data_IF_719213396666
#
_entry.id   IF_719213396666
#
_cell.length_a   1.000
_cell.length_b   1.000
_cell.length_c   1.000
_cell.angle_alpha   90.00
_cell.angle_beta   90.00
_cell.angle_gamma   90.00
#
_symmetry.space_group_name_H-M   'P 1'
#
loop_
_entity.id
_entity.type
_entity.pdbx_description
1 polymer ?
#
# COMPACT_ATOMS: atom_id res chain seq x y z
N UNK A 1 5.25 9.95 -9.49
CA UNK A 1 3.71 9.76 -8.40
C UNK A 1 5.00 10.16 -6.94
N UNK A 2 4.37 11.10 -5.90
CA UNK A 2 4.85 11.25 -5.39
C UNK A 2 4.68 10.07 -3.88
N UNK A 3 5.59 9.30 -3.62
CA UNK A 3 5.26 8.45 -2.77
C UNK A 3 6.37 8.60 -1.27
N UNK A 4 6.06 8.15 -0.06
CA UNK A 4 6.76 7.85 0.85
C UNK A 4 6.49 6.87 1.77
N UNK A 5 7.64 6.34 2.00
CA UNK A 5 7.72 5.06 2.80
C UNK A 5 8.06 5.53 4.20
N UNK A 6 7.65 5.17 5.56
CA UNK A 6 7.98 5.16 6.70
C UNK A 6 7.90 4.48 7.23
N UNK A 7 8.63 3.95 8.47
CA UNK A 7 8.67 2.74 9.12
C UNK A 7 8.23 3.25 10.72
N UNK A 8 6.92 2.84 10.99
CA UNK A 8 5.98 3.74 12.21
C UNK A 8 6.86 3.18 13.65
N UNK A 9 7.03 1.98 13.55
CA UNK A 9 7.90 1.70 14.47
C UNK A 9 9.04 -0.15 14.45
N UNK A 10 9.75 -0.10 15.57
CA UNK A 10 10.34 -1.83 15.46
C UNK A 10 9.75 -2.62 15.86
N UNK A 11 8.30 -2.39 16.99
CA UNK A 11 7.30 -3.82 17.21
C UNK A 11 6.72 -4.76 16.13
N UNK A 12 7.22 -5.72 16.02
CA UNK A 12 6.74 -6.66 15.48
C UNK A 12 5.43 -7.05 15.42
N UNK A 13 4.22 -6.75 14.42
CA UNK A 13 3.11 -7.29 14.91
C UNK A 13 2.91 -8.73 14.85
N UNK A 14 1.77 -8.72 15.39
CA UNK A 14 1.51 -10.73 15.84
C UNK A 14 1.07 -10.90 14.52
N UNK A 15 0.35 -10.40 13.34
CA UNK A 15 0.04 -11.13 12.05
C UNK A 15 0.23 -10.10 11.11
N UNK A 16 0.28 -10.85 9.93
CA UNK A 16 0.71 -10.11 8.38
C UNK A 16 -0.81 -8.74 8.14
N UNK A 17 -0.72 -7.90 8.01
CA UNK A 17 -2.26 -6.93 7.91
C UNK A 17 -1.67 -5.92 6.64
N UNK A 18 -2.95 -5.73 6.20
CA UNK A 18 -2.68 -4.64 5.10
C UNK A 18 -4.17 -3.60 5.76
N UNK A 19 -4.11 -2.39 5.88
CA UNK A 19 -5.13 -1.94 6.66
C UNK A 19 -5.76 -1.22 5.51
N UNK A 20 -7.23 -0.98 5.64
CA UNK A 20 -7.50 0.22 4.46
C UNK A 20 -7.19 1.20 4.22
N UNK A 21 -6.72 1.88 3.27
CA UNK A 21 -6.27 3.53 3.02
C UNK A 21 -7.26 4.39 3.87
N UNK A 22 -6.42 5.36 4.31
CA UNK A 22 -7.50 6.85 4.90
C UNK A 22 -6.48 7.67 4.72
N UNK A 23 -7.92 8.83 4.49
CA UNK A 23 -8.87 8.68 3.48
C UNK A 23 -9.61 7.99 2.94
N UNK A 24 -10.63 7.01 2.59
CA UNK A 24 -11.39 6.47 1.71
C UNK A 24 -12.94 6.85 1.71
N UNK A 25 -13.27 7.46 0.84
CA UNK A 25 -12.84 7.82 -0.67
C UNK A 25 -11.35 9.12 -0.71
N UNK A 26 -10.56 8.99 -1.45
CA UNK A 26 -9.18 10.14 -1.04
C UNK A 26 -9.34 11.17 -2.15
N UNK A 27 -8.62 12.30 -1.69
CA UNK A 27 -8.37 13.57 -3.00
C UNK A 27 -7.83 14.39 -2.42
N UNK A 28 -5.99 14.42 -3.04
CA UNK A 28 -5.82 12.90 -4.16
C UNK A 28 -5.18 12.72 -3.01
N UNK A 29 -4.57 12.62 -1.94
CA UNK A 29 -3.75 12.33 -1.07
C UNK A 29 -4.82 11.17 -0.11
N UNK A 30 -3.62 9.85 0.11
CA UNK A 30 -4.00 8.77 1.22
C UNK A 30 -2.91 8.43 1.60
N UNK A 31 -3.10 7.40 3.35
CA UNK A 31 -2.13 6.88 3.36
C UNK A 31 -2.90 5.56 3.69
N UNK A 32 -1.86 4.55 3.40
CA UNK A 32 -1.25 3.19 3.79
C UNK A 32 -1.07 1.99 4.78
N UNK A 33 -1.20 1.67 6.11
CA UNK A 33 -0.43 1.36 6.64
C UNK A 33 -0.83 -0.62 6.24
N UNK A 34 0.50 -0.97 6.92
CA UNK A 34 0.90 -2.26 6.69
C UNK A 34 1.57 -2.69 7.86
N UNK A 35 1.65 -4.27 8.34
CA UNK A 35 2.88 -4.67 8.51
C UNK A 35 3.56 -6.28 8.37
N UNK A 36 4.72 -6.08 8.85
CA UNK A 36 5.17 -7.33 8.23
C UNK A 36 5.61 -8.60 9.74
N UNK A 37 5.27 -9.58 9.85
CA UNK A 37 6.20 -10.07 10.63
C UNK A 37 7.47 -10.86 10.95
N UNK A 38 7.97 -10.60 9.51
CA UNK A 38 9.14 -11.52 9.56
C UNK A 38 9.91 -10.44 7.97
N UNK A 39 10.88 -10.44 8.39
CA UNK A 39 11.81 -9.62 7.48
C UNK A 39 11.56 -10.52 5.59
N UNK A 40 11.44 -9.87 5.21
CA UNK A 40 11.14 -10.27 3.54
C UNK A 40 10.77 -9.11 2.17
N UNK A 41 10.52 -9.88 1.42
CA UNK A 41 10.69 -8.64 0.10
C UNK A 41 9.60 -8.64 -0.19
N UNK A 42 8.95 -6.81 -0.03
CA UNK A 42 7.68 -6.65 -0.17
C UNK A 42 7.38 -5.91 -1.49
N UNK A 43 6.54 -6.17 -2.07
CA UNK A 43 5.64 -5.41 -3.27
C UNK A 43 4.56 -4.33 -2.66
N UNK A 44 4.09 -3.55 -3.10
CA UNK A 44 2.82 -2.71 -2.94
C UNK A 44 2.84 -1.93 -4.57
N UNK A 45 1.31 -2.33 -4.82
CA UNK A 45 1.09 -2.14 -6.18
C UNK A 45 -0.19 -1.67 -6.60
N UNK A 46 -0.82 -0.51 -7.57
CA UNK A 46 -2.59 -0.57 -7.41
C UNK A 46 -2.77 -0.71 -8.45
N UNK A 47 -3.79 -1.15 -8.92
CA UNK A 47 -4.14 -1.38 -10.41
C UNK A 47 -5.47 -1.17 -10.23
N UNK A 48 -5.75 -0.53 -11.71
CA UNK A 48 -7.57 -0.11 -11.77
C UNK A 48 -8.30 -1.45 -12.00
N UNK A 49 -9.32 -1.35 -12.63
CA UNK A 49 -10.87 -1.86 -12.27
C UNK A 49 -10.55 -3.26 -13.36
N UNK A 50 -9.72 -2.72 -14.31
CA UNK A 50 -9.43 -3.82 -15.21
C UNK A 50 -8.48 -4.69 -15.13
N UNK A 51 -7.66 -4.84 -14.24
CA UNK A 51 -6.41 -5.79 -13.45
C UNK A 51 -5.11 -5.06 -13.72
N UNK A 52 -5.17 -3.40 -14.33
CA UNK A 52 -3.75 -3.11 -14.73
C UNK A 52 -2.94 -2.43 -14.20
N UNK A 53 -2.06 -2.32 -13.96
CA UNK A 53 -1.12 -2.14 -12.64
C UNK A 53 -1.04 -0.68 -13.30
N UNK A 54 -1.23 0.14 -12.63
CA UNK A 54 -0.78 1.81 -12.50
C UNK A 54 -0.14 2.89 -11.89
N UNK A 55 0.38 2.07 -11.00
CA UNK A 55 1.48 2.58 -9.69
C UNK A 55 2.14 1.42 -9.12
N UNK A 56 3.04 1.44 -9.10
CA UNK A 56 4.09 1.01 -8.17
C UNK A 56 4.53 1.55 -6.80
N UNK A 57 3.88 1.23 -5.49
CA UNK A 57 4.60 2.25 -4.53
C UNK A 57 5.97 1.21 -3.55
N UNK A 58 5.56 0.42 -3.79
CA UNK A 58 6.96 -0.47 -3.31
C UNK A 58 7.30 -1.74 -4.41
N UNK A 59 8.71 -1.70 -4.75
CA UNK A 59 9.03 -2.47 -5.75
C UNK A 59 9.95 -3.64 -5.03
N UNK A 60 9.71 -4.78 -4.88
CA UNK A 60 10.57 -5.80 -4.50
C UNK A 60 11.68 -5.04 -3.61
N UNK A 61 11.27 -4.66 -2.18
CA UNK A 61 11.92 -3.87 -1.52
C UNK A 61 12.26 -4.91 -0.30
N UNK A 62 13.70 -5.19 0.01
CA UNK A 62 13.51 -5.91 1.29
C UNK A 62 13.56 -5.07 2.86
N UNK A 63 12.55 -5.50 3.00
CA UNK A 63 11.82 -4.88 4.48
C UNK A 63 12.27 -5.40 5.67
N UNK A 64 12.58 -4.74 6.99
CA UNK A 64 12.19 -5.73 8.25
C UNK A 64 11.07 -6.23 9.26
N UNK A 65 10.98 -6.59 9.85
CA UNK A 65 9.91 -6.78 10.21
C UNK A 65 9.25 -5.62 11.29
N UNK A 66 7.84 -5.64 11.08
CA UNK A 66 7.48 -4.01 11.96
C UNK A 66 6.49 -3.29 10.90
N UNK A 67 5.89 -2.68 11.77
CA UNK A 67 5.08 -1.57 11.21
C UNK A 67 5.34 -0.23 9.90
N UNK A 68 4.79 0.08 8.84
CA UNK A 68 5.05 0.85 7.98
C UNK A 68 3.88 1.42 7.44
N UNK A 69 3.99 2.80 6.89
CA UNK A 69 3.34 3.47 6.43
C UNK A 69 3.35 4.26 5.34
N UNK A 70 2.88 3.82 4.34
CA UNK A 70 2.97 4.40 2.87
C UNK A 70 2.06 6.14 2.51
N UNK A 71 2.83 6.97 2.31
CA UNK A 71 1.64 8.38 1.85
C UNK A 71 1.97 8.09 0.38
N UNK A 72 0.96 8.46 0.09
CA UNK A 72 0.80 8.49 -1.98
C UNK A 72 -0.41 9.31 -2.17
N UNK A 73 0.39 9.91 -3.25
CA UNK A 73 -0.44 11.40 -3.95
C UNK A 73 -0.76 10.90 -5.02
N UNK A 74 -2.41 10.88 -4.96
CA UNK A 74 -2.86 10.18 -6.73
C UNK A 74 -3.18 11.29 -7.42
N UNK A 75 -2.72 12.40 -7.42
CA UNK A 75 -3.31 13.39 -8.29
C UNK A 75 -2.66 13.07 -9.80
N UNK A 76 -2.22 12.44 -10.16
CA UNK A 76 -2.07 12.19 -11.90
C UNK A 76 -2.97 10.88 -11.82
N UNK A 77 -3.84 10.59 -11.29
CA UNK A 77 -4.72 9.44 -11.38
C UNK A 77 -6.35 9.98 -11.55
N UNK A 78 -6.78 9.24 -12.82
CA UNK A 78 -8.28 9.34 -12.63
C UNK A 78 -8.87 9.14 -11.71
N UNK A 79 -10.47 10.22 -11.02
CA UNK A 79 -11.19 9.61 -10.27
C UNK A 79 -11.49 7.93 -10.67
N UNK A 80 -11.96 7.43 -9.59
CA UNK A 80 -12.31 5.57 -9.95
C UNK A 80 -12.29 4.84 -8.74
N UNK A 81 -12.65 3.70 -8.77
CA UNK A 81 -12.27 2.61 -8.13
C UNK A 81 -10.82 1.80 -8.65
N UNK A 82 -10.12 1.44 -7.33
CA UNK A 82 -8.77 0.69 -7.56
C UNK A 82 -8.63 -0.26 -6.76
N UNK A 83 -7.53 -1.57 -6.47
CA UNK A 83 -6.89 -1.92 -5.84
C UNK A 83 -5.99 -2.14 -5.61
N UNK A 84 -5.30 -1.56 -4.06
CA UNK A 84 -3.92 -2.04 -4.14
C UNK A 84 -3.52 -3.44 -3.40
N UNK A 85 -2.43 -4.07 -3.85
CA UNK A 85 -2.14 -5.03 -3.35
C UNK A 85 -0.47 -5.14 -2.66
N UNK A 86 -0.56 -5.90 -1.52
CA UNK A 86 0.64 -6.28 -0.89
C UNK A 86 0.81 -7.46 -1.15
N UNK A 87 2.37 -7.58 -1.20
CA UNK A 87 2.90 -9.21 -0.94
C UNK A 87 4.42 -8.90 -0.15
N UNK A 88 4.49 -9.70 0.36
CA UNK A 88 5.75 -9.77 1.38
C UNK A 88 5.90 -11.59 1.96
N UNK A 89 7.12 -11.76 0.65
CA UNK A 89 7.59 -13.38 0.84
C UNK A 89 6.21 -13.49 -0.32
N UNK A 90 5.93 -15.42 1.00
CA UNK A 90 4.94 -15.82 0.21
C UNK A 90 3.45 -15.26 0.49
N UNK A 91 2.87 -14.14 1.01
CA UNK A 91 1.51 -13.69 1.49
C UNK A 91 1.36 -12.66 1.20
N UNK A 92 -0.13 -12.52 0.49
CA UNK A 92 -1.15 -11.44 -0.27
C UNK A 92 -1.77 -11.09 0.00
N UNK A 93 -1.90 -9.74 0.16
CA UNK A 93 -3.19 -9.04 0.70
C UNK A 93 -3.75 -8.30 -0.07
N UNK A 94 -5.26 -8.01 -0.53
CA UNK A 94 -5.15 -6.61 -1.87
C UNK A 94 -6.42 -6.07 -0.87
N UNK A 95 -6.47 -5.18 -1.25
CA UNK A 95 -8.17 -4.27 -0.85
C UNK A 95 -8.31 -3.30 -1.59
N UNK A 96 -9.64 -2.49 -1.75
CA UNK A 96 -10.20 -1.72 -3.00
C UNK A 96 -9.96 -0.43 -2.06
N UNK A 97 -9.99 0.69 -2.96
CA UNK A 97 -9.65 2.17 -2.93
C UNK A 97 -10.36 2.66 -3.76
N UNK A 98 -10.55 4.29 -3.11
CA UNK A 98 -11.99 5.15 -4.28
C UNK A 98 -10.91 6.56 -4.18
N UNK A 99 -10.72 7.06 -4.82
CA UNK A 99 -10.56 8.49 -5.44
C UNK A 99 -11.44 9.00 -6.38
N UNK A 100 -11.59 9.89 -5.52
CA UNK A 100 -12.76 11.12 -5.85
C UNK A 100 -11.83 12.53 -5.96
N UNK A 101 -11.89 12.98 -7.27
CA UNK A 101 -11.48 14.10 -7.77
C UNK A 101 -12.42 15.20 -7.62
#
# INVERSE_FOLDING_TARGET
TPVSVEKENDIVPAQFYLDQNFPNPFNPSTEIKFGITQAANVDLRIYDVLGKEVVVLINNEFMSAGSYNVKFDASKLASGNYVYSLTAGTKKISKKMQLLK
#
